data_IF_390501944580
#
_entry.id   IF_390501944580
#
_cell.length_a   1.000
_cell.length_b   1.000
_cell.length_c   1.000
_cell.angle_alpha   90.00
_cell.angle_beta   90.00
_cell.angle_gamma   90.00
#
_symmetry.space_group_name_H-M   'P 1'
#
loop_
_entity.id
_entity.type
_entity.pdbx_description
1 polymer ?
#
# COMPACT_ATOMS: atom_id res chain seq x y z
N UNK A 1 -2.16 2.22 25.08
CA UNK A 1 -1.68 1.63 24.14
C UNK A 1 -0.20 1.47 25.02
N UNK A 2 0.41 0.28 25.08
CA UNK A 2 1.92 -0.40 25.98
C UNK A 2 2.99 0.15 25.10
N UNK A 3 3.54 0.78 25.69
CA UNK A 3 4.82 1.56 24.73
C UNK A 3 5.92 -0.01 24.23
N UNK A 4 6.17 0.39 23.06
CA UNK A 4 7.47 -0.76 22.82
C UNK A 4 8.64 -0.05 22.83
N UNK A 5 9.73 0.11 23.24
CA UNK A 5 10.93 0.22 22.86
C UNK A 5 11.72 -0.08 21.62
N UNK A 6 12.50 0.75 20.88
CA UNK A 6 12.85 0.49 19.69
C UNK A 6 13.62 -0.71 19.84
N UNK A 7 14.62 -0.87 20.87
CA UNK A 7 15.32 -2.04 20.93
C UNK A 7 15.15 -3.14 21.17
N UNK A 8 13.19 -3.42 21.10
CA UNK A 8 12.39 -4.61 21.23
C UNK A 8 11.90 -4.60 19.86
N UNK A 9 12.04 -4.31 19.00
CA UNK A 9 11.51 -4.36 17.74
C UNK A 9 11.76 -5.75 17.49
N UNK A 10 11.03 -6.75 16.44
CA UNK A 10 11.34 -7.68 16.09
C UNK A 10 12.06 -7.36 14.79
N UNK A 11 13.24 -8.26 15.17
CA UNK A 11 14.17 -8.30 14.23
C UNK A 11 14.36 -9.70 12.92
N UNK A 12 13.34 -10.16 13.18
CA UNK A 12 13.09 -11.16 12.08
C UNK A 12 11.77 -11.90 11.79
N UNK A 13 11.20 -12.01 11.07
CA UNK A 13 9.89 -12.80 11.00
C UNK A 13 8.75 -11.76 10.49
N UNK A 14 8.53 -10.98 11.19
CA UNK A 14 8.02 -9.60 11.59
C UNK A 14 8.60 -8.14 11.28
N UNK A 15 8.27 -7.24 9.94
CA UNK A 15 8.75 -6.14 10.02
C UNK A 15 7.85 -4.92 10.64
N UNK A 16 8.73 -4.21 11.32
CA UNK A 16 7.94 -2.81 11.37
C UNK A 16 7.13 -2.54 10.23
N UNK A 17 6.08 -1.71 9.51
CA UNK A 17 6.09 -1.50 8.96
C UNK A 17 4.38 0.16 8.89
N UNK A 18 4.20 0.50 8.02
CA UNK A 18 3.62 1.50 8.28
C UNK A 18 1.73 1.71 7.63
N UNK A 19 1.18 1.64 8.20
CA UNK A 19 -0.23 1.28 7.99
C UNK A 19 -1.04 1.90 6.79
N UNK A 20 -0.86 3.50 6.49
CA UNK A 20 -0.59 3.84 5.21
C UNK A 20 0.66 3.72 4.51
N UNK A 21 0.48 3.33 3.10
CA UNK A 21 1.59 3.28 2.81
C UNK A 21 3.02 4.34 2.38
N UNK A 22 3.97 3.90 2.78
CA UNK A 22 4.87 5.66 2.04
C UNK A 22 5.04 6.17 0.96
N UNK A 23 4.77 4.60 0.18
CA UNK A 23 4.51 5.67 -1.66
C UNK A 23 3.47 6.00 -1.86
N UNK A 24 2.62 6.14 -1.02
CA UNK A 24 1.73 6.94 -1.13
C UNK A 24 1.40 8.31 -1.24
N UNK A 25 2.24 8.87 -0.66
CA UNK A 25 2.93 10.40 -0.64
C UNK A 25 3.66 10.66 -1.71
N UNK A 26 4.92 10.21 -2.67
CA UNK A 26 5.51 10.50 -3.53
C UNK A 26 4.33 10.47 -4.79
N UNK A 27 3.42 9.16 -4.74
CA UNK A 27 2.54 8.78 -5.84
C UNK A 27 1.38 10.59 -5.92
N UNK A 28 0.77 10.87 -4.79
CA UNK A 28 0.46 11.81 -4.85
C UNK A 28 0.88 12.76 -5.02
N UNK A 29 2.17 13.80 -4.61
CA UNK A 29 3.04 14.58 -5.41
C UNK A 29 3.03 14.53 -7.08
N UNK A 30 3.33 13.57 -7.42
CA UNK A 30 3.09 13.36 -8.81
C UNK A 30 2.00 13.90 -9.21
N UNK A 31 0.82 13.37 -8.59
CA UNK A 31 -0.32 13.41 -8.70
C UNK A 31 -0.29 15.32 -9.05
N UNK A 32 -0.28 15.90 -7.79
CA UNK A 32 -0.27 17.43 -7.98
C UNK A 32 0.23 17.87 -8.91
N UNK A 33 1.79 17.40 -9.46
CA UNK A 33 2.77 17.97 -10.20
C UNK A 33 2.40 17.55 -12.08
N UNK A 34 1.65 16.41 -12.33
CA UNK A 34 1.20 16.30 -13.60
C UNK A 34 -0.32 16.62 -13.81
N UNK A 35 -1.06 16.84 -12.61
CA UNK A 35 -2.66 16.64 -12.66
C UNK A 35 -3.42 15.82 -13.18
N UNK A 36 -2.44 14.75 -12.84
CA UNK A 36 -3.79 13.45 -13.05
C UNK A 36 -3.50 12.50 -11.83
N UNK A 37 -5.09 11.99 -11.72
CA UNK A 37 -5.37 10.87 -10.44
C UNK A 37 -4.32 10.04 -10.45
N UNK A 38 -4.37 8.61 -9.60
CA UNK A 38 -3.39 7.48 -9.51
C UNK A 38 -3.78 6.73 -10.36
N UNK A 39 -5.09 6.44 -11.22
CA UNK A 39 -6.06 5.90 -12.09
C UNK A 39 -5.17 6.62 -13.33
N UNK A 40 -4.48 7.65 -13.56
CA UNK A 40 -4.89 8.37 -14.74
C UNK A 40 -5.45 9.81 -15.60
N UNK A 41 -6.67 9.68 -14.78
CA UNK A 41 -7.82 10.46 -14.93
C UNK A 41 -7.34 11.70 -14.39
N UNK A 42 -8.02 12.85 -15.34
CA UNK A 42 -7.47 14.05 -14.89
C UNK A 42 -8.28 14.53 -13.70
N UNK A 43 -7.19 15.19 -12.56
CA UNK A 43 -7.44 15.88 -11.55
C UNK A 43 -8.84 17.21 -11.85
N UNK A 44 -10.04 17.15 -10.72
CA UNK A 44 -10.66 18.29 -10.69
C UNK A 44 -9.84 19.75 -9.77
N UNK A 45 -9.13 19.25 -8.88
CA UNK A 45 -8.29 19.83 -8.04
C UNK A 45 -6.84 19.81 -8.23
N UNK A 46 -6.48 20.59 -8.83
CA UNK A 46 -5.27 21.11 -10.09
C UNK A 46 -4.92 22.24 -8.93
N UNK A 47 -3.35 21.87 -8.68
CA UNK A 47 -2.27 22.43 -8.14
C UNK A 47 -1.69 23.34 -9.54
N UNK A 48 -1.17 24.38 -9.41
CA UNK A 48 0.03 25.00 -10.02
C UNK A 48 1.19 24.11 -9.88
N UNK A 49 1.97 23.51 -10.59
CA UNK A 49 2.92 22.74 -9.83
C UNK A 49 4.10 23.72 -9.19
N UNK A 50 4.27 24.66 -10.05
CA UNK A 50 5.42 25.46 -9.42
C UNK A 50 4.79 25.90 -8.03
N UNK A 51 3.68 26.48 -7.81
CA UNK A 51 3.46 26.05 -6.34
C UNK A 51 3.52 25.04 -5.48
N UNK A 52 3.02 24.00 -5.89
CA UNK A 52 3.57 22.62 -5.33
C UNK A 52 5.15 22.47 -5.00
N UNK A 53 5.76 22.94 -5.55
CA UNK A 53 7.53 23.10 -5.61
C UNK A 53 8.26 23.62 -4.63
N UNK A 54 7.44 25.04 -4.65
CA UNK A 54 7.95 26.19 -3.42
C UNK A 54 6.94 26.00 -1.79
N UNK A 55 5.99 25.39 -2.65
CA UNK A 55 5.29 25.33 -0.81
C UNK A 55 5.69 24.23 0.08
N UNK A 56 5.60 22.52 -1.47
CA UNK A 56 6.15 21.06 -0.25
C UNK A 56 6.94 21.15 1.16
N UNK A 57 7.86 22.08 0.96
CA UNK A 57 8.96 21.96 2.00
C UNK A 57 9.09 23.08 2.69
N UNK A 58 8.05 24.18 2.39
CA UNK A 58 8.34 25.86 3.06
C UNK A 58 7.85 25.57 4.49
N UNK A 59 8.66 26.53 5.69
CA UNK A 59 8.32 26.14 6.87
C UNK A 59 7.17 26.85 7.38
N UNK A 60 6.42 26.21 7.97
CA UNK A 60 5.44 26.94 8.82
C UNK A 60 5.66 28.31 9.50
N UNK A 61 5.26 29.28 9.09
CA UNK A 61 5.39 30.43 10.44
C UNK A 61 4.56 30.99 11.71
N UNK A 62 3.97 29.19 11.83
CA UNK A 62 2.70 29.21 12.58
C UNK A 62 3.47 28.08 13.55
N UNK A 63 2.82 27.99 15.05
CA UNK A 63 3.31 26.88 15.46
C UNK A 63 1.70 25.75 15.31
N UNK A 64 2.05 24.73 15.12
CA UNK A 64 1.16 23.82 15.04
C UNK A 64 1.19 22.67 15.83
N UNK A 65 -0.18 22.12 16.09
CA UNK A 65 -0.18 20.48 17.31
C UNK A 65 1.23 19.39 16.87
N UNK A 66 1.39 19.03 18.12
CA UNK A 66 2.49 18.04 17.80
C UNK A 66 1.73 16.92 17.11
N UNK A 67 2.36 16.22 15.93
CA UNK A 67 1.65 15.37 15.58
C UNK A 67 1.68 13.78 16.73
N UNK A 68 0.40 13.59 17.41
CA UNK A 68 0.08 12.65 18.31
C UNK A 68 1.61 12.79 19.67
N UNK A 69 1.99 11.04 19.86
CA UNK A 69 3.18 11.51 21.35
C UNK A 69 3.91 11.37 20.51
N UNK A 70 5.48 11.88 20.87
CA UNK A 70 6.36 11.93 20.07
C UNK A 70 7.41 11.15 21.38
N UNK A 71 7.70 10.16 20.46
CA UNK A 71 8.89 9.53 21.35
C UNK A 71 9.91 9.98 21.22
N UNK A 72 10.75 10.19 22.58
CA UNK A 72 12.17 10.45 22.19
C UNK A 72 13.80 9.19 22.56
N UNK A 73 13.15 8.17 22.28
CA UNK A 73 14.36 6.97 22.72
C UNK A 73 14.89 6.76 21.42
N UNK A 74 14.75 7.58 19.98
CA UNK A 74 15.67 7.76 18.93
C UNK A 74 16.44 8.62 19.23
N UNK A 75 17.92 8.48 18.94
CA UNK A 75 18.98 9.37 18.60
C UNK A 75 18.53 10.05 17.41
N UNK A 76 18.46 11.35 17.50
CA UNK A 76 18.54 12.77 15.98
C UNK A 76 17.17 12.59 15.60
N UNK A 77 16.17 12.84 16.51
CA UNK A 77 14.88 13.24 15.86
C UNK A 77 14.56 14.36 16.18
N UNK A 78 14.50 15.08 15.00
CA UNK A 78 14.19 16.75 14.69
C UNK A 78 12.38 17.09 14.41
N UNK A 79 12.13 17.70 15.02
CA UNK A 79 10.29 18.42 14.72
C UNK A 79 10.34 18.86 13.43
N UNK A 80 9.19 17.79 13.13
CA UNK A 80 8.36 18.35 11.62
C UNK A 80 7.63 19.37 11.57
N UNK A 81 8.62 20.63 10.30
CA UNK A 81 8.20 22.16 10.87
C UNK A 81 7.91 22.41 9.10
N UNK A 82 7.89 21.54 8.09
CA UNK A 82 7.51 21.55 7.02
C UNK A 82 6.26 20.87 6.30
N UNK A 83 4.91 20.91 5.57
CA UNK A 83 4.09 19.85 4.71
C UNK A 83 5.09 18.64 4.77
N UNK A 84 6.19 18.85 3.83
CA UNK A 84 6.66 17.25 3.80
C UNK A 84 6.97 16.39 5.14
N UNK A 85 7.56 17.66 6.20
CA UNK A 85 7.56 16.28 7.21
C UNK A 85 6.98 16.11 7.98
N UNK A 86 5.98 17.20 8.41
CA UNK A 86 4.45 16.73 9.21
C UNK A 86 4.05 15.53 8.31
N UNK A 87 3.28 15.60 7.31
CA UNK A 87 2.90 14.77 6.32
C UNK A 87 3.80 12.89 6.42
N UNK A 88 4.72 13.00 6.22
CA UNK A 88 5.85 11.67 6.46
C UNK A 88 5.36 11.11 7.78
N UNK A 89 5.37 12.31 8.60
CA UNK A 89 5.50 11.82 10.27
C UNK A 89 4.13 11.02 10.84
N UNK A 90 2.65 11.77 9.51
CA UNK A 90 1.57 11.31 10.05
C UNK A 90 1.50 9.48 9.85
N UNK A 91 2.40 8.65 8.82
CA UNK A 91 2.39 7.59 8.30
C UNK A 91 3.20 6.72 9.10
N UNK A 92 4.21 7.25 10.39
CA UNK A 92 4.94 6.47 10.92
C UNK A 92 6.28 7.09 10.71
N UNK A 93 6.90 6.96 12.49
CA UNK A 93 8.33 6.95 12.65
C UNK A 93 8.63 6.51 13.50
N UNK A 94 10.52 6.75 13.75
CA UNK A 94 10.75 6.02 14.76
C UNK A 94 10.13 6.93 16.22
N UNK A 95 9.86 8.16 16.35
CA UNK A 95 9.80 8.76 16.90
C UNK A 95 7.66 9.29 16.92
N UNK A 96 6.82 9.07 16.36
CA UNK A 96 5.29 8.85 16.41
C UNK A 96 5.10 7.04 15.46
N UNK A 97 5.11 6.69 16.75
CA UNK A 97 4.66 5.05 16.64
C UNK A 97 3.78 4.92 16.03
N UNK A 98 2.21 5.84 16.47
CA UNK A 98 0.74 5.52 15.96
C UNK A 98 0.38 4.68 14.27
N UNK A 99 1.34 5.25 13.35
CA UNK A 99 1.15 4.95 12.29
C UNK A 99 2.03 3.61 11.81
N UNK A 100 2.53 3.08 12.53
CA UNK A 100 3.29 1.57 12.68
C UNK A 100 2.60 0.47 13.19
N UNK A 101 2.60 -0.63 12.60
CA UNK A 101 2.21 -1.69 12.75
C UNK A 101 3.62 -2.65 12.52
N UNK A 102 3.35 -4.18 12.89
CA UNK A 102 4.11 -5.26 12.42
C UNK A 102 3.17 -6.27 11.37
N UNK A 103 3.70 -6.60 10.24
CA UNK A 103 3.68 -7.55 9.19
C UNK A 103 4.84 -8.65 8.81
N UNK A 104 4.17 -9.67 8.56
CA UNK A 104 4.95 -10.95 8.71
C UNK A 104 6.29 -9.73 7.31
N UNK A 105 7.30 -10.02 7.07
CA UNK A 105 8.08 -9.42 6.15
C UNK A 105 7.71 -9.79 4.28
N UNK A 106 7.29 -11.34 3.63
CA UNK A 106 6.82 -11.49 2.66
C UNK A 106 5.48 -10.34 2.13
N UNK A 107 4.55 -10.71 3.37
CA UNK A 107 3.11 -9.86 3.20
C UNK A 107 2.93 -8.64 2.87
N UNK A 108 4.50 -8.04 4.01
CA UNK A 108 5.07 -6.68 3.83
C UNK A 108 5.38 -5.88 2.44
N UNK A 109 6.66 -6.74 1.98
CA UNK A 109 7.20 -7.24 0.46
C UNK A 109 5.41 -6.28 -0.51
N UNK A 110 4.63 -7.33 -0.36
CA UNK A 110 3.53 -8.01 -1.22
C UNK A 110 2.62 -6.44 -1.03
N UNK A 111 2.36 -6.28 0.07
CA UNK A 111 1.69 -4.61 0.32
C UNK A 111 2.19 -3.64 -0.45
N UNK A 112 3.28 -3.52 -0.21
CA UNK A 112 4.19 -2.56 -0.91
C UNK A 112 3.88 -2.48 -2.18
N UNK A 113 4.48 -3.64 -3.13
CA UNK A 113 4.57 -4.16 -4.98
C UNK A 113 2.74 -3.83 -5.28
N UNK A 114 1.66 -4.00 -4.46
CA UNK A 114 0.48 -3.92 -4.97
C UNK A 114 -0.11 -2.62 -4.56
N UNK A 115 0.40 -1.59 -3.37
CA UNK A 115 0.53 -0.18 -2.61
C UNK A 115 1.31 1.04 -3.75
N UNK A 116 2.27 0.28 -5.00
CA UNK A 116 2.70 0.96 -5.74
C UNK A 116 2.06 0.57 -6.99
N UNK A 117 1.08 -0.23 -7.28
CA UNK A 117 0.28 -0.55 -8.60
C UNK A 117 0.67 -1.38 -9.44
N UNK A 118 1.83 -2.17 -8.67
CA UNK A 118 2.82 -2.88 -9.13
C UNK A 118 2.53 -4.61 -8.95
N UNK A 119 2.12 -5.46 -10.40
CA UNK A 119 1.81 -7.40 -9.88
C UNK A 119 2.68 -8.22 -8.89
N UNK A 120 1.94 -8.94 -8.48
CA UNK A 120 3.06 -9.73 -7.34
C UNK A 120 3.72 -10.36 -7.71
N UNK A 121 3.81 -10.89 -9.09
CA UNK A 121 4.76 -11.95 -9.89
C UNK A 121 5.07 -11.19 -11.04
N UNK A 122 4.97 -10.11 -11.17
CA UNK A 122 5.64 -9.30 -12.28
C UNK A 122 4.73 -9.17 -13.75
N UNK A 123 5.30 -9.46 -15.05
CA UNK A 123 4.06 -9.37 -15.83
C UNK A 123 3.72 -10.72 -16.16
N UNK A 124 3.37 -10.75 -17.57
CA UNK A 124 2.14 -12.38 -17.52
C UNK A 124 3.33 -13.27 -18.08
N UNK A 125 3.86 -12.94 -18.59
CA UNK A 125 5.03 -13.88 -19.50
C UNK A 125 6.08 -14.16 -18.30
N UNK A 126 6.47 -13.69 -17.19
CA UNK A 126 7.01 -14.42 -15.83
C UNK A 126 6.17 -15.37 -15.35
N UNK A 127 5.04 -15.27 -15.24
CA UNK A 127 4.12 -15.82 -14.76
C UNK A 127 3.37 -17.13 -15.29
N UNK A 128 3.21 -17.13 -16.77
CA UNK A 128 3.50 -18.14 -17.62
C UNK A 128 4.70 -18.96 -17.66
N UNK A 129 6.28 -18.75 -17.43
CA UNK A 129 7.36 -19.25 -17.07
C UNK A 129 7.34 -20.23 -15.54
N UNK A 130 6.43 -19.43 -14.68
CA UNK A 130 6.23 -20.22 -13.42
C UNK A 130 5.70 -21.19 -13.71
N UNK A 131 3.96 -20.91 -14.21
CA UNK A 131 3.28 -22.51 -14.75
C UNK A 131 4.02 -23.47 -15.59
N UNK A 132 4.87 -23.38 -16.51
CA UNK A 132 5.98 -23.81 -17.30
C UNK A 132 6.80 -25.37 -16.37
N UNK A 133 7.43 -24.32 -15.46
CA UNK A 133 8.06 -25.14 -13.88
C UNK A 133 7.04 -25.96 -13.46
N UNK A 134 5.91 -25.54 -12.94
CA UNK A 134 4.99 -26.63 -11.98
C UNK A 134 4.52 -27.38 -13.23
N UNK A 135 4.02 -27.18 -14.50
CA UNK A 135 3.49 -28.19 -15.70
C UNK A 135 4.54 -29.33 -15.82
N UNK A 136 5.96 -29.10 -15.94
CA UNK A 136 6.65 -29.97 -16.58
C UNK A 136 7.55 -30.76 -15.51
N UNK A 137 7.95 -29.80 -13.99
CA UNK A 137 8.86 -30.52 -13.24
C UNK A 137 8.31 -30.71 -11.98
N UNK A 138 6.51 -30.72 -11.94
CA UNK A 138 6.26 -30.50 -10.67
C UNK A 138 6.82 -29.72 -9.47
N UNK A 139 7.10 -29.12 -9.66
CA UNK A 139 7.71 -27.66 -8.96
C UNK A 139 7.10 -27.67 -7.72
N UNK A 140 7.24 -27.86 -6.74
CA UNK A 140 6.16 -27.46 -5.71
C UNK A 140 7.15 -26.22 -4.81
N UNK A 141 8.38 -25.58 -5.24
CA UNK A 141 9.07 -24.38 -4.91
C UNK A 141 8.31 -23.10 -5.55
N UNK A 142 7.94 -23.64 -6.84
CA UNK A 142 7.31 -22.58 -7.71
C UNK A 142 5.57 -22.69 -7.33
N UNK A 143 5.21 -23.77 -7.20
CA UNK A 143 3.72 -23.61 -6.96
C UNK A 143 3.33 -22.73 -5.46
N UNK A 144 3.95 -23.11 -4.55
CA UNK A 144 4.56 -22.40 -3.16
C UNK A 144 4.25 -20.67 -3.37
N UNK A 145 5.35 -20.57 -4.39
CA UNK A 145 5.36 -18.89 -4.94
C UNK A 145 4.69 -18.71 -5.53
N UNK A 146 3.59 -19.02 -6.29
CA UNK A 146 2.33 -18.64 -7.33
C UNK A 146 1.13 -18.78 -6.15
N UNK A 147 0.87 -19.64 -5.32
CA UNK A 147 -0.53 -19.72 -4.42
C UNK A 147 -0.08 -18.42 -3.38
N UNK A 148 1.03 -18.71 -3.17
CA UNK A 148 1.58 -17.68 -1.90
C UNK A 148 1.19 -16.13 -1.65
N UNK A 149 1.56 -16.05 -3.39
CA UNK A 149 1.18 -14.66 -4.29
C UNK A 149 -0.56 -14.11 -4.57
N UNK A 150 -0.79 -15.21 -4.80
CA UNK A 150 -2.24 -14.78 -4.93
C UNK A 150 -3.10 -14.98 -3.37
N UNK A 151 -2.38 -15.76 -2.57
CA UNK A 151 -3.38 -15.94 -1.16
C UNK A 151 -2.50 -14.21 -0.29
N UNK A 152 -1.76 -13.98 -0.47
CA UNK A 152 -0.95 -12.88 -0.13
C UNK A 152 -2.11 -11.87 -0.93
N UNK A 153 -2.40 -11.36 -1.92
CA UNK A 153 -2.98 -10.42 -2.34
C UNK A 153 -4.48 -10.45 -2.16
N UNK A 154 -5.03 -11.35 -1.70
CA UNK A 154 -6.23 -11.34 -0.77
C UNK A 154 -6.08 -11.05 0.62
N UNK A 155 -4.87 -11.75 1.18
CA UNK A 155 -4.55 -11.32 2.66
C UNK A 155 -4.18 -9.90 3.09
N UNK A 156 -3.75 -9.32 1.98
CA UNK A 156 -3.49 -7.83 2.45
C UNK A 156 -4.62 -6.85 2.52
N UNK A 157 -5.86 -7.27 1.70
CA UNK A 157 -7.32 -6.47 2.06
C UNK A 157 -7.71 -6.66 2.52
N UNK A 158 -7.52 -8.36 3.18
CA UNK A 158 -8.10 -8.70 4.38
C UNK A 158 -8.14 -8.18 5.82
N UNK A 159 -6.48 -8.04 5.95
CA UNK A 159 -5.45 -7.36 6.75
C UNK A 159 -5.56 -5.89 6.86
N UNK A 160 -6.17 -4.81 5.98
CA UNK A 160 -6.36 -3.76 6.07
C UNK A 160 -7.59 -3.41 6.57
N UNK A 161 -8.59 -4.60 6.06
CA UNK A 161 -9.93 -4.46 6.45
C UNK A 161 -10.03 -5.11 7.25
N UNK A 162 -9.47 -5.46 8.23
CA UNK A 162 -9.85 -5.98 9.77
C UNK A 162 -9.89 -5.28 10.69
N UNK A 163 -10.77 -5.34 11.56
CA UNK A 163 -11.60 -4.82 12.46
C UNK A 163 -11.15 -3.53 13.86
N UNK A 164 -10.07 -4.39 14.19
CA UNK A 164 -8.87 -4.14 14.68
C UNK A 164 -8.12 -2.56 14.05
N UNK A 165 -7.61 -3.69 12.77
CA UNK A 165 -5.91 -2.18 12.62
C UNK A 165 -7.06 -1.13 11.31
N UNK A 166 -8.23 -1.45 11.41
CA UNK A 166 -9.14 -0.69 10.81
C UNK A 166 -9.31 0.86 11.39
N UNK A 167 -9.41 0.50 12.34
CA UNK A 167 -9.49 1.84 13.48
C UNK A 167 -8.12 2.43 13.35
N UNK A 168 -6.79 2.48 13.68
CA UNK A 168 -5.72 2.78 13.41
C UNK A 168 -5.36 2.95 12.08
N UNK A 169 -6.13 2.51 10.83
CA UNK A 169 -5.71 2.49 9.28
C UNK A 169 -6.67 4.58 9.18
N UNK A 170 -7.76 4.42 10.07
CA UNK A 170 -8.98 5.54 9.46
C UNK A 170 -8.38 6.55 10.87
N UNK A 171 -8.02 6.25 11.79
CA UNK A 171 -6.82 7.19 13.18
C UNK A 171 -5.90 7.81 12.06
N UNK A 172 -4.52 6.99 11.56
CA UNK A 172 -4.08 7.41 10.71
C UNK A 172 -4.31 8.18 9.24
N UNK A 173 -5.21 8.12 8.99
CA UNK A 173 -5.70 9.03 7.63
C UNK A 173 -6.21 10.17 8.29
N UNK A 174 -7.54 10.03 9.28
CA UNK A 174 -7.82 11.74 9.97
C UNK A 174 -6.36 12.35 10.17
N UNK A 175 -5.75 11.52 10.94
CA UNK A 175 -4.42 12.74 11.47
C UNK A 175 -3.55 13.66 9.75
N UNK A 176 -3.45 12.70 8.80
CA UNK A 176 -2.99 12.44 7.47
C UNK A 176 -3.69 13.97 6.80
N UNK A 177 -5.38 13.45 6.89
CA UNK A 177 -5.98 14.66 6.33
C UNK A 177 -5.71 16.11 7.21
N UNK A 178 -5.65 15.81 8.53
CA UNK A 178 -5.48 17.05 8.99
C UNK A 178 -4.25 17.75 8.74
N UNK A 179 -3.12 17.14 8.35
CA UNK A 179 -1.94 17.83 7.91
C UNK A 179 -1.77 18.11 6.86
N UNK A 180 -2.69 17.92 5.53
CA UNK A 180 -3.54 18.01 4.26
C UNK A 180 -3.82 19.61 4.54
N UNK A 181 -5.16 19.66 5.83
CA UNK A 181 -5.69 20.55 5.96
C UNK A 181 -4.42 21.92 6.16
N UNK A 182 -3.67 21.50 7.63
CA UNK A 182 -2.70 22.60 7.60
C UNK A 182 -1.97 23.06 6.45
N UNK A 183 -1.48 22.24 5.56
CA UNK A 183 -0.55 22.76 4.33
C UNK A 183 -2.11 24.09 4.30
N UNK A 184 -3.57 23.56 3.36
CA UNK A 184 -3.91 24.34 2.99
C UNK A 184 -4.61 25.81 3.18
N UNK A 185 -4.11 25.95 4.69
CA UNK A 185 -4.54 27.00 5.63
C UNK A 185 -3.37 27.68 5.81
N UNK A 186 -1.61 27.05 6.12
CA UNK A 186 -1.15 27.89 6.35
C UNK A 186 0.14 27.92 4.97
N UNK A 187 0.57 27.17 4.63
CA UNK A 187 0.76 27.22 2.94
C UNK A 187 0.70 27.69 1.96
N UNK A 188 0.34 28.98 1.88
CA UNK A 188 -0.47 29.75 0.63
C UNK A 188 -0.10 29.65 -1.17
N UNK A 189 1.48 28.64 -0.89
CA UNK A 189 1.55 28.05 -2.09
C UNK A 189 0.74 26.81 -2.76
N UNK A 190 0.26 25.88 -1.38
CA UNK A 190 -0.58 24.63 -1.05
C UNK A 190 -1.24 24.76 -1.12
N UNK A 191 -2.42 25.99 -1.49
CA UNK A 191 -3.92 26.41 -1.54
C UNK A 191 -4.94 25.29 -2.26
N UNK A 192 -5.70 24.58 -1.85
CA UNK A 192 -6.74 23.91 -2.12
C UNK A 192 -5.62 22.15 -2.28
N UNK A 193 -4.81 21.90 -1.98
CA UNK A 193 -3.88 20.67 -1.21
C UNK A 193 -5.43 19.52 -0.80
N UNK A 194 -5.88 20.43 0.18
CA UNK A 194 -7.10 19.27 1.14
C UNK A 194 -8.12 18.58 0.26
N UNK A 195 -8.91 19.68 -0.65
CA UNK A 195 -9.78 19.03 -1.67
C UNK A 195 -9.09 18.04 -2.61
N UNK A 196 -7.84 18.54 -3.16
CA UNK A 196 -7.23 17.76 -3.93
C UNK A 196 -6.74 16.09 -3.10
N UNK A 197 -6.28 16.31 -1.78
CA UNK A 197 -5.99 14.94 -1.38
C UNK A 197 -7.24 13.99 -1.07
N UNK A 198 -8.56 14.95 -0.66
CA UNK A 198 -10.11 14.07 -0.89
C UNK A 198 -10.86 13.63 -2.26
N UNK A 199 -9.89 14.08 -3.23
CA UNK A 199 -10.30 13.73 -4.63
C UNK A 199 -9.25 12.23 -5.10
N UNK A 200 -7.99 12.64 -4.59
CA UNK A 200 -7.07 11.35 -5.04
C UNK A 200 -7.06 10.38 -4.00
N UNK A 201 -7.23 10.39 -2.54
CA UNK A 201 -6.96 8.88 -1.97
C UNK A 201 -8.07 7.73 -2.31
N UNK A 202 -9.30 8.33 -2.42
CA UNK A 202 -9.95 7.63 -2.79
C UNK A 202 -9.48 6.69 -4.07
N UNK A 203 -9.18 7.74 -5.18
CA UNK A 203 -8.74 7.17 -6.42
C UNK A 203 -7.85 6.09 -6.47
N UNK A 204 -6.82 6.41 -5.70
CA UNK A 204 -5.94 5.68 -5.11
C UNK A 204 -6.31 4.37 -4.49
N UNK A 205 -6.65 4.30 -3.50
CA UNK A 205 -7.05 2.72 -3.40
C UNK A 205 -8.21 2.07 -3.97
N UNK A 206 -9.04 2.72 -4.93
CA UNK A 206 -9.58 2.13 -6.12
C UNK A 206 -9.42 1.37 -7.25
N UNK A 207 -7.85 2.15 -7.70
CA UNK A 207 -7.42 1.58 -8.54
C UNK A 207 -6.17 0.96 -8.11
N UNK A 208 -5.84 0.24 -6.88
CA UNK A 208 -4.93 -0.29 -6.23
C UNK A 208 -5.94 -1.53 -6.24
N UNK A 209 -7.43 -1.64 -5.49
CA UNK A 209 -8.29 -2.49 -5.70
C UNK A 209 -8.53 -3.42 -7.20
N UNK A 210 -8.64 -2.54 -8.05
CA UNK A 210 -8.83 -2.71 -9.05
C UNK A 210 -7.71 -3.61 -9.92
N UNK A 211 -6.33 -3.25 -10.09
CA UNK A 211 -5.35 -3.44 -10.37
C UNK A 211 -5.17 -5.16 -9.50
N UNK A 212 -5.85 -5.06 -8.09
CA UNK A 212 -5.38 -6.44 -7.71
C UNK A 212 -5.86 -7.23 -7.83
N UNK A 213 -7.91 -7.09 -8.10
CA UNK A 213 -8.40 -7.95 -8.81
C UNK A 213 -8.87 -8.63 -9.87
N UNK A 214 -8.07 -7.84 -10.90
CA UNK A 214 -7.45 -7.55 -12.11
C UNK A 214 -6.37 -8.82 -12.04
N UNK A 215 -5.12 -8.15 -11.51
CA UNK A 215 -4.16 -9.62 -11.60
C UNK A 215 -4.83 -10.98 -11.07
N UNK A 216 -5.23 -10.90 -9.45
CA UNK A 216 -5.37 -11.99 -8.66
C UNK A 216 -6.76 -12.82 -10.45
N UNK A 217 -7.66 -12.05 -10.52
CA UNK A 217 -8.84 -13.24 -11.90
C UNK A 217 -8.21 -13.40 -13.07
N UNK A 218 -6.77 -13.12 -13.66
CA UNK A 218 -6.32 -12.90 -15.04
C UNK A 218 -5.32 -14.46 -14.67
N UNK A 219 -4.73 -13.89 -13.61
CA UNK A 219 -3.67 -15.19 -13.28
C UNK A 219 -4.46 -16.56 -12.86
N UNK A 220 -5.62 -16.35 -12.46
CA UNK A 220 -6.51 -17.80 -12.22
C UNK A 220 -6.82 -18.53 -13.45
N UNK A 221 -7.31 -17.26 -14.46
CA UNK A 221 -7.64 -17.32 -15.81
C UNK A 221 -6.61 -18.60 -16.57
N UNK A 222 -5.47 -17.70 -16.59
CA UNK A 222 -4.43 -18.57 -16.94
C UNK A 222 -3.98 -19.98 -16.45
N UNK A 223 -4.22 -20.03 -15.40
CA UNK A 223 -3.83 -21.43 -14.33
C UNK A 223 -4.98 -21.99 -15.09
N UNK A 224 -6.35 -22.00 -15.26
CA UNK A 224 -7.35 -22.81 -15.65
C UNK A 224 -6.94 -23.19 -17.18
N UNK A 225 -6.54 -21.93 -18.16
CA UNK A 225 -6.18 -22.38 -19.46
C UNK A 225 -4.77 -23.31 -19.68
N UNK A 226 -3.71 -22.98 -18.76
CA UNK A 226 -2.97 -23.47 -18.88
C UNK A 226 -2.89 -25.10 -18.37
N UNK A 227 -3.87 -25.61 -17.55
CA UNK A 227 -4.13 -27.12 -17.09
C UNK A 227 -5.69 -27.40 -17.32
N UNK A 228 -6.32 -26.48 -17.65
CA UNK A 228 -7.52 -27.39 -18.03
C UNK A 228 -7.59 -29.12 -19.21
N UNK A 229 -7.22 -29.17 -19.36
CA UNK A 229 -6.70 -30.24 -20.47
C UNK A 229 -5.34 -30.48 -19.62
N UNK A 230 -5.74 -31.81 -19.06
CA UNK A 230 -4.11 -32.99 -18.74
C UNK A 230 -3.63 -32.86 -17.49
N UNK A 231 -5.02 -32.67 -16.50
CA UNK A 231 -4.23 -32.38 -15.16
C UNK A 231 -4.36 -33.62 -14.70
N UNK A 232 -4.86 -34.77 -14.94
CA UNK A 232 -4.61 -36.12 -14.60
C UNK A 232 -3.35 -36.95 -13.82
N UNK A 233 -2.15 -36.71 -14.60
CA UNK A 233 -0.92 -36.97 -13.85
C UNK A 233 -0.04 -35.95 -13.66
N UNK A 234 -0.33 -34.75 -13.07
CA UNK A 234 0.76 -33.91 -12.41
C UNK A 234 -0.20 -33.35 -11.13
N UNK A 235 0.00 -33.99 -10.28
CA UNK A 235 -0.34 -33.78 -8.66
C UNK A 235 -0.24 -32.18 -8.65
N UNK A 236 0.69 -31.68 -8.96
CA UNK A 236 1.33 -30.27 -8.29
C UNK A 236 0.54 -29.30 -9.28
N UNK A 237 -0.01 -29.51 -10.65
CA UNK A 237 -0.89 -29.14 -11.60
C UNK A 237 -1.95 -29.04 -10.67
N UNK A 238 -2.91 -30.12 -10.00
CA UNK A 238 -4.23 -30.53 -9.92
C UNK A 238 -4.26 -29.44 -8.45
N UNK A 239 -2.94 -29.41 -7.22
CA UNK A 239 -3.08 -29.09 -6.52
C UNK A 239 -3.37 -27.50 -6.99
N UNK A 240 -2.07 -26.88 -7.66
CA UNK A 240 -2.30 -25.53 -8.09
C UNK A 240 -3.83 -25.13 -8.55
N UNK A 241 -4.20 -26.31 -9.65
CA UNK A 241 -5.81 -24.89 -10.48
C UNK A 241 -6.79 -25.37 -9.55
N UNK A 242 -6.82 -26.44 -8.00
CA UNK A 242 -7.85 -26.37 -7.42
C UNK A 242 -7.71 -24.93 -6.04
N UNK A 243 -6.39 -25.11 -5.62
CA UNK A 243 -6.80 -24.41 -4.78
C UNK A 243 -6.06 -22.60 -5.28
N UNK A 244 -5.78 -22.16 -6.78
CA UNK A 244 -5.92 -21.15 -7.31
C UNK A 244 -7.45 -21.05 -7.50
N UNK A 245 -8.50 -21.68 -8.06
CA UNK A 245 -9.59 -21.16 -7.97
C UNK A 245 -10.52 -21.30 -6.42
N UNK A 246 -10.20 -21.49 -5.45
CA UNK A 246 -10.65 -21.34 -4.48
C UNK A 246 -10.06 -20.04 -4.00
N UNK A 247 -9.00 -19.75 -4.06
CA UNK A 247 -8.35 -18.35 -3.96
C UNK A 247 -9.01 -17.28 -4.55
N UNK A 248 -9.37 -17.48 -5.84
CA UNK A 248 -10.25 -16.80 -6.85
C UNK A 248 -11.43 -16.47 -6.57
N UNK A 249 -11.74 -17.60 -5.63
CA UNK A 249 -13.65 -16.97 -5.20
C UNK A 249 -13.69 -16.10 -4.39
N UNK A 250 -12.59 -15.79 -3.80
CA UNK A 250 -12.27 -15.13 -2.57
C UNK A 250 -12.14 -13.45 -2.84
N UNK A 251 -11.87 -13.21 -4.01
CA UNK A 251 -11.97 -11.62 -5.10
C UNK A 251 -12.69 -10.97 -4.71
N UNK A 252 -13.90 -10.77 -4.06
CA UNK A 252 -14.83 -10.47 -3.25
C UNK A 252 -14.68 -9.67 -1.97
N UNK A 253 -13.54 -10.82 -1.34
CA UNK A 253 -12.72 -9.85 -0.19
C UNK A 253 -11.44 -8.52 -0.87
N UNK A 254 -11.20 -8.30 -2.15
CA UNK A 254 -10.46 -7.40 -2.48
C UNK A 254 -10.84 -6.21 -2.14
N UNK A 255 -11.40 -5.11 -1.44
CA UNK A 255 -12.27 -4.11 -1.05
C UNK A 255 -11.25 -2.72 -0.55
N UNK A 256 -11.68 -1.43 -0.89
CA UNK A 256 -11.15 -0.21 -0.54
C UNK A 256 -10.92 -0.34 0.98
N UNK A 257 -10.15 0.34 1.70
CA UNK A 257 -9.74 0.01 2.99
C UNK A 257 -10.37 1.14 3.68
N UNK A 258 -11.01 2.48 2.89
CA UNK A 258 -11.99 3.34 3.35
C UNK A 258 -13.01 3.25 3.13
#
# INVERSE_FOLDING_TARGET
MKFIPAAELPKKGFQLEHLREVNMIDSFVRSLLSGKLFSGVDMKNKLDPMAVYNGWNKVYDVSLPRIGLAVRDAAHYTLPVTPNDRIFETIGSYAYREGVTFLPGPLNVLKRTLMMGNSPLGRAEHFETLLRKVASKGDEITLKQVLGAMQGTVGIFNYLNDAVLQRAFTAAGKTLTAEMAHADEFIPELKGILEAWKEWEPDYYNHVVSLATEWLTSRGAMITQKFGSGIANNPAALKLTSEAAQIVSQVGQIRSPL
#
